data_IF_661601978133
#
_entry.id   IF_661601978133
#
_cell.length_a   1.000
_cell.length_b   1.000
_cell.length_c   1.000
_cell.angle_alpha   90.00
_cell.angle_beta   90.00
_cell.angle_gamma   90.00
#
_symmetry.space_group_name_H-M   'P 1'
#
loop_
_entity.id
_entity.type
_entity.pdbx_description
1 polymer ?
#
# COMPACT_ATOMS: atom_id res chain seq x y z
N UNK A 1 25.76 0.21 10.62
CA UNK A 1 25.20 -1.00 9.50
C UNK A 1 23.97 -0.08 9.01
N UNK A 2 24.00 -0.56 8.04
CA UNK A 2 22.19 -0.01 7.36
C UNK A 2 21.33 -1.12 6.57
N UNK A 3 20.45 -1.07 6.83
CA UNK A 3 19.29 -1.98 6.85
C UNK A 3 18.08 -0.89 5.70
N UNK A 4 17.70 -1.74 4.71
CA UNK A 4 16.42 -1.09 3.85
C UNK A 4 15.72 -2.26 3.42
N UNK A 5 14.71 -2.35 3.47
CA UNK A 5 13.57 -2.68 3.44
C UNK A 5 12.24 -2.27 3.03
N UNK A 6 11.00 -2.76 2.27
CA UNK A 6 10.29 -2.38 1.77
C UNK A 6 8.58 -2.35 2.60
N UNK A 7 7.52 -1.81 2.69
CA UNK A 7 6.24 -1.87 2.96
C UNK A 7 4.87 -1.28 2.00
N UNK A 8 4.16 -2.17 1.44
CA UNK A 8 3.13 -2.10 0.74
C UNK A 8 3.37 -2.33 -0.36
N UNK A 9 4.69 -3.45 -1.16
CA UNK A 9 4.48 -3.79 -2.04
C UNK A 9 3.63 -4.28 -2.86
N UNK A 10 2.79 -5.30 -2.03
CA UNK A 10 1.46 -6.30 -1.97
C UNK A 10 0.24 -5.29 -2.14
N UNK A 11 0.25 -4.18 -1.65
CA UNK A 11 -1.34 -3.16 -1.27
C UNK A 11 -1.75 -3.24 -3.02
N UNK A 12 -3.11 -2.73 -2.93
CA UNK A 12 -3.51 -2.15 -4.48
C UNK A 12 -3.56 -0.61 -4.26
N UNK A 13 -3.90 -0.56 -3.20
CA UNK A 13 -3.94 1.17 -2.83
C UNK A 13 -2.37 1.68 -2.24
N UNK A 14 -1.91 2.93 -2.63
CA UNK A 14 -0.73 3.87 -2.20
C UNK A 14 0.63 3.38 -3.47
N UNK A 15 1.45 4.29 -3.23
CA UNK A 15 2.90 3.84 -3.51
C UNK A 15 3.50 2.63 -2.02
N UNK A 16 4.56 2.10 -3.07
CA UNK A 16 5.15 1.58 -1.89
C UNK A 16 6.43 2.58 -1.52
N UNK A 17 6.25 2.28 0.00
CA UNK A 17 7.18 2.84 1.27
C UNK A 17 8.50 2.00 1.04
N UNK A 18 9.40 2.44 0.88
CA UNK A 18 11.37 1.81 1.39
C UNK A 18 11.90 3.01 2.20
N UNK A 19 12.01 2.02 3.27
CA UNK A 19 12.46 2.23 4.65
C UNK A 19 14.28 1.74 4.47
N UNK A 20 14.81 3.13 4.68
CA UNK A 20 16.34 3.07 4.90
C UNK A 20 16.58 2.92 6.82
N UNK A 21 17.38 2.23 7.49
CA UNK A 21 17.46 2.56 8.92
C UNK A 21 19.13 2.08 9.14
N UNK A 22 19.41 2.84 9.78
CA UNK A 22 21.10 2.81 10.35
C UNK A 22 20.73 2.23 12.26
N UNK A 23 21.42 1.08 12.41
CA UNK A 23 21.12 0.12 13.31
C UNK A 23 21.80 0.83 14.16
N UNK A 24 22.74 1.38 14.05
CA UNK A 24 23.77 1.71 15.36
C UNK A 24 23.38 2.99 15.95
N UNK A 25 22.46 3.89 15.20
CA UNK A 25 22.31 5.24 15.81
C UNK A 25 20.59 5.20 16.29
N UNK A 26 19.41 4.24 15.29
CA UNK A 26 18.25 4.11 15.22
C UNK A 26 17.34 5.25 14.40
N UNK A 27 18.67 5.88 13.80
CA UNK A 27 18.12 7.02 12.47
C UNK A 27 17.13 5.86 11.31
N UNK A 28 16.44 6.92 11.11
CA UNK A 28 15.12 5.93 10.22
C UNK A 28 14.48 7.02 9.34
N UNK A 29 14.54 6.97 7.51
CA UNK A 29 14.00 7.83 7.10
C UNK A 29 13.28 6.62 5.87
N UNK A 30 12.25 6.81 5.62
CA UNK A 30 11.52 6.95 4.39
C UNK A 30 11.25 7.67 3.14
N UNK A 31 10.73 6.74 1.82
CA UNK A 31 9.80 7.75 1.26
C UNK A 31 9.06 7.00 0.10
N UNK A 32 7.81 7.26 0.30
CA UNK A 32 7.02 6.53 -0.83
C UNK A 32 7.36 6.65 -2.53
N UNK A 33 7.62 5.39 -3.07
CA UNK A 33 7.32 5.00 -4.70
C UNK A 33 6.32 5.95 -4.76
N UNK A 34 6.22 7.18 -5.74
CA UNK A 34 4.94 7.83 -6.18
C UNK A 34 3.73 7.22 -7.48
N UNK A 35 2.60 7.09 -7.37
CA UNK A 35 1.45 6.07 -8.10
C UNK A 35 2.04 6.03 -9.42
N UNK A 36 2.22 7.26 -10.32
CA UNK A 36 2.79 7.20 -11.30
C UNK A 36 3.37 6.14 -11.93
N UNK A 37 4.49 6.33 -11.16
CA UNK A 37 5.48 4.54 -11.42
C UNK A 37 4.65 3.48 -11.20
N UNK A 38 3.44 3.43 -10.94
CA UNK A 38 2.65 2.14 -10.92
C UNK A 38 1.96 2.52 -11.93
N UNK A 39 1.30 3.35 -13.58
CA UNK A 39 1.26 3.55 -14.35
C UNK A 39 0.81 1.80 -15.15
N UNK A 40 0.27 1.54 -16.14
CA UNK A 40 0.20 0.65 -17.16
C UNK A 40 1.61 0.38 -17.58
N UNK A 41 2.29 1.37 -18.19
CA UNK A 41 2.92 2.05 -19.54
C UNK A 41 4.42 1.53 -18.06
N UNK A 42 4.69 2.25 -16.70
CA UNK A 42 5.90 2.27 -16.05
C UNK A 42 5.84 0.56 -15.46
N UNK A 43 4.65 -0.25 -15.28
CA UNK A 43 4.69 -1.25 -14.73
C UNK A 43 5.30 -2.19 -15.92
N UNK A 44 4.84 -1.92 -17.15
CA UNK A 44 5.98 -2.82 -18.64
C UNK A 44 7.20 -2.62 -18.27
N UNK A 45 7.64 -1.38 -17.44
CA UNK A 45 8.93 -0.78 -17.52
C UNK A 45 9.86 -1.01 -16.74
N UNK A 46 9.17 -1.52 -15.47
CA UNK A 46 9.63 -1.68 -13.62
C UNK A 46 10.24 -0.37 -13.48
N UNK A 47 9.89 0.50 -13.80
CA UNK A 47 10.19 1.92 -13.21
C UNK A 47 10.20 2.05 -12.00
N UNK A 48 9.19 1.45 -11.48
CA UNK A 48 9.36 1.70 -9.80
C UNK A 48 10.74 1.36 -9.37
N UNK A 49 11.24 -0.25 -9.72
CA UNK A 49 12.48 -0.63 -9.25
C UNK A 49 13.71 0.29 -9.33
N UNK A 50 13.30 1.54 -10.33
CA UNK A 50 15.04 1.85 -10.71
C UNK A 50 14.32 3.47 -9.70
N UNK A 51 13.35 3.82 -9.29
CA UNK A 51 12.70 4.70 -8.09
C UNK A 51 13.60 4.46 -7.12
N UNK A 52 13.21 3.42 -6.72
CA UNK A 52 13.87 2.46 -5.41
C UNK A 52 15.52 2.80 -5.12
N UNK A 53 16.25 2.60 -5.82
CA UNK A 53 17.74 3.32 -6.41
C UNK A 53 17.66 5.15 -5.90
N UNK A 54 16.94 5.41 -6.64
CA UNK A 54 17.27 7.08 -6.13
C UNK A 54 16.29 7.65 -5.10
N UNK A 55 15.60 6.90 -4.54
CA UNK A 55 15.35 7.19 -2.87
C UNK A 55 16.35 6.30 -1.98
N UNK A 56 17.08 5.65 -2.22
CA UNK A 56 18.01 5.01 -1.50
C UNK A 56 19.45 6.03 -1.47
N UNK A 57 19.39 6.40 -2.77
CA UNK A 57 20.74 7.42 -3.26
C UNK A 57 20.43 8.73 -2.11
N UNK A 58 18.95 9.23 -2.19
CA UNK A 58 18.88 10.41 -1.50
C UNK A 58 19.15 10.08 0.08
N UNK A 59 18.75 8.23 0.34
CA UNK A 59 18.86 8.71 1.69
C UNK A 59 20.57 8.15 2.41
N UNK A 60 20.94 7.37 1.94
CA UNK A 60 22.81 7.55 1.89
C UNK A 60 23.09 8.55 1.88
N UNK A 61 22.69 9.69 1.18
CA UNK A 61 23.23 10.88 1.71
C UNK A 61 22.68 11.16 2.68
N UNK A 62 21.18 11.24 3.17
CA UNK A 62 20.86 11.87 4.59
C UNK A 62 21.48 11.30 5.76
N UNK A 63 21.78 10.36 5.60
CA UNK A 63 22.30 9.54 7.19
C UNK A 63 24.13 9.21 6.98
N UNK A 64 24.20 9.98 5.54
CA UNK A 64 25.99 9.80 5.29
C UNK A 64 26.72 8.38 5.40
N UNK A 65 26.01 7.41 4.46
CA UNK A 65 26.59 6.19 4.17
C UNK A 65 27.76 6.10 3.61
N UNK A 66 28.89 5.55 4.51
CA UNK A 66 29.71 5.09 4.09
C UNK A 66 29.91 3.94 2.44
N UNK A 67 30.94 3.84 2.05
CA UNK A 67 31.35 2.63 1.09
C UNK A 67 31.32 1.41 1.71
N UNK A 68 32.07 1.42 2.56
CA UNK A 68 32.74 0.12 3.75
C UNK A 68 31.86 -0.17 4.75
N UNK A 69 30.64 0.64 4.82
CA UNK A 69 29.79 0.28 5.45
C UNK A 69 28.77 -1.48 5.47
N UNK A 70 28.78 -2.26 5.90
CA UNK A 70 27.72 -3.34 5.61
C UNK A 70 26.52 -2.94 5.47
N UNK A 71 25.85 -3.15 4.50
CA UNK A 71 24.32 -3.00 3.75
C UNK A 71 23.59 -4.36 4.09
N UNK A 72 22.77 -4.03 4.50
CA UNK A 72 21.79 -5.27 4.75
C UNK A 72 20.55 -5.22 4.02
N UNK A 73 20.30 -6.06 2.89
CA UNK A 73 18.76 -5.90 1.73
C UNK A 73 17.77 -6.81 2.02
N UNK A 74 16.36 -6.70 2.58
CA UNK A 74 15.63 -7.57 2.01
C UNK A 74 15.32 -8.66 1.56
N UNK A 75 15.07 -9.51 0.74
CA UNK A 75 15.47 -10.33 -0.15
C UNK A 75 14.17 -10.01 -1.25
N UNK A 76 13.16 -9.27 -1.26
CA UNK A 76 12.08 -9.03 -1.72
C UNK A 76 12.39 -8.03 -3.58
N UNK A 77 11.34 -8.80 -4.15
CA UNK A 77 12.26 -8.22 -5.42
C UNK A 77 12.31 -7.13 -6.23
N UNK A 78 11.50 -5.48 -4.96
CA UNK A 78 11.24 -4.45 -5.26
C UNK A 78 13.30 -3.75 -5.13
N UNK A 79 14.56 -4.61 -4.40
CA UNK A 79 15.41 -4.44 -4.62
C UNK A 79 16.15 -4.74 -5.77
N UNK A 80 15.60 -5.74 -6.84
CA UNK A 80 16.44 -6.56 -7.80
C UNK A 80 17.53 -4.98 -8.39
N UNK A 81 16.93 -3.77 -8.36
CA UNK A 81 17.65 -2.59 -9.70
C UNK A 81 18.39 -1.89 -8.64
N UNK A 82 18.71 -2.24 -7.26
CA UNK A 82 19.40 -1.47 -5.92
C UNK A 82 20.45 -2.59 -5.96
N UNK A 83 20.69 -3.81 -6.02
CA UNK A 83 21.34 -4.33 -6.03
C UNK A 83 22.47 -4.44 -6.77
N UNK A 84 21.71 -4.18 -8.12
CA UNK A 84 22.60 -4.01 -9.04
C UNK A 84 23.64 -2.90 -9.17
N UNK A 85 22.76 -1.44 -8.60
CA UNK A 85 23.45 -0.17 -8.59
C UNK A 85 24.70 -0.23 -7.19
N UNK A 86 24.42 -0.86 -6.60
CA UNK A 86 25.04 -1.28 -4.73
C UNK A 86 26.61 -2.25 -5.47
N UNK A 87 26.23 -2.75 -6.31
CA UNK A 87 27.24 -3.60 -6.22
C UNK A 87 28.18 -3.24 -8.05
N UNK A 88 27.74 -2.26 -8.84
CA UNK A 88 28.15 -1.44 -9.31
C UNK A 88 28.79 -0.31 -8.83
N UNK A 89 28.41 0.66 -7.89
CA UNK A 89 29.09 1.63 -7.12
C UNK A 89 30.33 1.17 -5.94
N UNK A 90 30.22 -0.28 -6.17
CA UNK A 90 31.62 -0.82 -4.93
C UNK A 90 30.88 -0.96 -3.20
N UNK A 91 29.45 -0.68 -3.18
CA UNK A 91 29.03 -1.00 -2.18
C UNK A 91 28.91 -2.24 -1.22
N UNK A 92 29.74 -2.67 -0.19
CA UNK A 92 29.57 -3.73 0.46
C UNK A 92 27.76 -4.32 1.41
N UNK A 93 27.37 -5.08 0.54
CA UNK A 93 25.83 -5.45 0.48
C UNK A 93 25.53 -6.79 0.67
N UNK A 94 24.63 -6.96 1.45
CA UNK A 94 24.42 -8.76 1.57
C UNK A 94 22.80 -8.48 1.66
N UNK A 95 22.15 -10.05 0.65
CA UNK A 95 20.12 -10.01 1.33
C UNK A 95 20.34 -10.66 2.58
N UNK A 96 19.30 -10.28 3.55
CA UNK A 96 18.72 -10.94 4.65
C UNK A 96 17.26 -10.74 4.81
N UNK A 97 16.70 -11.37 5.32
CA UNK A 97 15.24 -11.76 6.11
C UNK A 97 15.77 -9.97 7.09
N UNK A 98 14.96 -8.96 6.84
CA UNK A 98 14.82 -8.16 8.05
C UNK A 98 13.58 -8.06 8.76
N UNK A 99 14.13 -7.85 10.10
CA UNK A 99 13.05 -8.34 11.16
C UNK A 99 13.36 -7.17 12.05
N UNK A 100 12.80 -7.29 13.16
CA UNK A 100 12.85 -6.34 14.41
C UNK A 100 12.85 -4.54 13.52
N UNK A 101 13.31 -3.59 14.43
CA UNK A 101 12.68 -1.78 14.48
C UNK A 101 12.70 -2.06 12.82
N UNK A 102 13.66 -1.67 11.64
CA UNK A 102 13.07 -1.91 10.45
C UNK A 102 11.54 -2.30 9.87
N UNK A 103 11.78 -3.44 9.96
CA UNK A 103 10.08 -3.89 9.57
C UNK A 103 9.37 -2.77 10.17
N UNK A 104 9.30 -2.83 11.88
CA UNK A 104 7.86 -2.46 12.38
C UNK A 104 7.82 -1.00 11.91
N UNK A 105 9.05 -0.24 11.57
CA UNK A 105 9.12 0.89 11.39
C UNK A 105 8.54 1.09 9.96
N UNK A 106 8.87 0.42 8.83
CA UNK A 106 8.44 0.74 7.51
C UNK A 106 7.05 0.02 7.33
N UNK A 107 6.69 -0.69 7.93
CA UNK A 107 4.70 -1.18 8.39
C UNK A 107 4.52 -0.54 8.54
N UNK A 108 4.62 0.20 10.33
CA UNK A 108 3.94 1.68 10.13
C UNK A 108 4.07 2.81 9.71
N UNK A 109 5.19 3.09 9.33
CA UNK A 109 5.20 3.88 7.85
C UNK A 109 4.41 3.73 6.46
N UNK A 110 3.94 2.66 6.55
CA UNK A 110 2.91 2.23 5.32
C UNK A 110 1.59 2.45 5.74
N UNK A 111 1.36 1.74 7.03
CA UNK A 111 -0.32 2.44 7.57
C UNK A 111 -0.68 3.73 7.83
N UNK A 112 0.20 4.77 8.29
CA UNK A 112 0.07 5.99 8.14
C UNK A 112 -0.10 6.40 7.09
N UNK A 113 0.65 6.55 5.96
CA UNK A 113 0.52 6.44 4.60
C UNK A 113 -0.64 6.09 3.93
N UNK A 114 -1.33 5.43 3.65
CA UNK A 114 -2.22 4.93 3.51
C UNK A 114 -3.66 5.43 4.37
N UNK A 115 -3.70 5.44 5.39
CA UNK A 115 -4.93 6.01 6.23
C UNK A 115 -4.74 7.88 6.11
N UNK A 116 -3.68 8.38 5.76
CA UNK A 116 -3.62 10.11 4.77
C UNK A 116 -4.14 9.90 3.82
N UNK A 117 -4.21 8.61 3.10
CA UNK A 117 -4.98 8.68 1.47
C UNK A 117 -6.27 8.46 1.66
N UNK A 118 -6.83 8.13 3.48
CA UNK A 118 -8.81 8.49 3.32
C UNK A 118 -8.78 6.49 3.90
N UNK A 119 -7.43 5.51 3.67
CA UNK A 119 -7.93 4.49 3.87
C UNK A 119 -8.47 4.31 5.66
N UNK A 120 -9.85 3.24 5.71
CA UNK A 120 -10.11 3.59 7.43
C UNK A 120 -9.18 2.41 8.37
N UNK A 121 -8.51 3.29 9.57
CA UNK A 121 -7.92 2.65 10.14
C UNK A 121 -8.51 1.19 11.02
N UNK A 122 -9.48 1.08 11.26
CA UNK A 122 -10.29 0.15 11.71
C UNK A 122 -10.35 -1.07 10.46
N UNK A 123 -9.65 -0.84 9.38
CA UNK A 123 -9.78 -1.95 8.50
C UNK A 123 -8.09 -2.03 8.54
N UNK A 124 -6.89 -1.81 9.34
CA UNK A 124 -5.59 -1.98 9.43
C UNK A 124 -5.53 -2.48 10.98
N UNK A 125 -6.12 -1.93 11.76
CA UNK A 125 -6.18 -2.60 12.98
C UNK A 125 -6.58 -3.89 13.62
N UNK A 126 -7.55 -4.15 12.97
CA UNK A 126 -8.44 -5.24 13.28
C UNK A 126 -8.47 -7.11 12.63
N UNK A 127 -7.34 -6.58 12.17
CA UNK A 127 -7.03 -7.87 11.28
C UNK A 127 -5.42 -8.83 11.36
N UNK A 128 -4.94 -9.79 10.75
CA UNK A 128 -3.59 -10.43 10.60
C UNK A 128 -3.16 -9.81 9.87
N UNK A 129 -4.20 -9.23 8.55
CA UNK A 129 -3.48 -8.71 6.86
C UNK A 129 -3.87 -7.58 6.88
N UNK A 130 -3.58 -6.03 7.49
CA UNK A 130 -4.66 -5.33 7.35
C UNK A 130 -4.96 -4.43 5.82
N UNK A 131 -4.63 -5.35 5.14
CA UNK A 131 -4.44 -4.79 3.20
C UNK A 131 -5.00 -6.25 2.63
N UNK A 132 -6.01 -6.82 3.24
CA UNK A 132 -6.93 -7.72 2.44
C UNK A 132 -7.35 -6.90 1.12
N UNK A 133 -6.58 -8.13 -0.19
CA UNK A 133 -7.39 -6.87 -1.78
C UNK A 133 -8.76 -7.30 -1.28
N UNK A 134 -9.82 -7.73 -0.87
CA UNK A 134 -11.37 -7.11 -0.84
C UNK A 134 -11.76 -6.03 -0.22
N UNK A 135 -11.10 -5.87 0.58
CA UNK A 135 -11.61 -4.85 1.82
C UNK A 135 -11.15 -3.54 0.87
N UNK A 136 -10.01 -3.15 0.61
CA UNK A 136 -9.58 -2.36 -0.68
C UNK A 136 -9.87 -2.18 -1.83
N UNK A 137 -10.62 -2.97 -2.01
CA UNK A 137 -11.18 -3.37 -3.36
C UNK A 137 -12.85 -2.22 -2.91
N UNK A 138 -13.68 -2.82 -1.86
CA UNK A 138 -14.98 -2.79 -1.29
C UNK A 138 -14.66 -1.09 -0.95
N UNK A 139 -13.56 -0.11 -0.59
CA UNK A 139 -13.55 0.32 -0.41
C UNK A 139 -13.11 1.82 -1.50
N UNK A 140 -12.19 1.09 -2.50
CA UNK A 140 -12.35 1.79 -3.82
C UNK A 140 -13.73 2.09 -4.23
N UNK A 141 -14.57 1.13 -4.73
CA UNK A 141 -15.63 0.64 -4.93
C UNK A 141 -16.69 1.86 -4.38
N UNK A 142 -16.39 2.07 -3.30
CA UNK A 142 -17.65 2.77 -2.73
C UNK A 142 -17.52 4.25 -2.94
N UNK A 143 -15.81 5.00 -2.92
CA UNK A 143 -16.06 5.61 -4.11
C UNK A 143 -15.33 5.93 -4.99
N UNK A 144 -15.82 5.78 -6.30
CA UNK A 144 -14.77 5.01 -7.10
C UNK A 144 -14.02 5.68 -7.84
N UNK A 145 -14.80 6.91 -8.50
CA UNK A 145 -14.05 7.71 -9.37
C UNK A 145 -12.70 8.88 -8.72
N UNK A 146 -12.99 8.70 -6.78
CA UNK A 146 -11.64 9.41 -6.50
C UNK A 146 -10.76 8.85 -5.60
N UNK A 147 -11.34 7.91 -5.19
CA UNK A 147 -10.27 6.50 -5.14
C UNK A 147 -9.50 5.71 -6.35
N UNK A 148 -10.12 5.22 -7.59
CA UNK A 148 -8.96 4.51 -8.41
C UNK A 148 -8.13 5.27 -8.57
N UNK A 149 -7.93 6.51 -8.62
CA UNK A 149 -6.59 7.67 -8.71
C UNK A 149 -5.27 7.34 -7.49
N UNK A 150 -5.62 6.75 -6.54
CA UNK A 150 -5.22 5.87 -5.39
C UNK A 150 -4.47 4.51 -5.37
N UNK A 151 -4.72 4.01 -6.58
CA UNK A 151 -4.56 2.83 -7.02
C UNK A 151 -3.35 2.69 -8.04
N UNK A 152 -2.76 1.72 -7.65
CA UNK A 152 -1.75 1.19 -8.72
C UNK A 152 -2.12 0.68 -9.96
N UNK A 153 -2.37 1.14 -10.75
CA UNK A 153 -3.89 1.20 -12.06
C UNK A 153 -2.69 0.15 -12.74
N UNK A 154 -1.31 -0.41 -12.64
CA UNK A 154 -0.63 -1.13 -13.80
C UNK A 154 -1.27 -2.35 -13.37
N UNK A 155 -1.59 -2.45 -11.96
CA UNK A 155 -1.14 -3.92 -11.82
C UNK A 155 -2.58 -4.55 -12.35
N UNK A 156 -1.87 -6.20 -12.64
CA UNK A 156 -2.66 -7.59 -13.05
C UNK A 156 -4.02 -7.36 -12.24
N UNK A 157 -3.75 -6.92 -10.69
CA UNK A 157 -4.74 -7.35 -9.99
C UNK A 157 -6.09 -6.09 -10.18
N UNK A 158 -5.13 -5.40 -10.46
CA UNK A 158 -6.47 -4.21 -10.99
C UNK A 158 -6.62 -4.40 -12.14
N UNK A 159 -6.27 -4.52 -13.34
CA UNK A 159 -7.04 -5.23 -14.42
C UNK A 159 -8.04 -6.00 -14.74
N UNK A 160 -8.00 -7.19 -13.78
CA UNK A 160 -9.07 -8.08 -13.59
C UNK A 160 -9.56 -7.30 -12.56
N UNK A 161 -9.90 -7.03 -11.52
CA UNK A 161 -10.68 -6.44 -10.74
C UNK A 161 -11.38 -4.64 -10.29
N UNK A 162 -10.28 -4.00 -11.19
CA UNK A 162 -10.33 -2.60 -11.03
C UNK A 162 -11.57 -1.71 -11.68
N UNK A 163 -12.73 -2.67 -12.52
CA UNK A 163 -13.82 -2.13 -13.27
C UNK A 163 -14.49 -3.43 -13.48
N UNK A 164 -15.43 -3.86 -12.48
CA UNK A 164 -16.46 -4.97 -12.65
C UNK A 164 -17.44 -4.43 -12.65
N UNK A 165 -18.69 -4.83 -13.15
CA UNK A 165 -19.68 -4.49 -13.10
C UNK A 165 -20.56 -4.51 -11.51
N UNK A 166 -21.27 -3.40 -11.70
CA UNK A 166 -21.90 -3.31 -10.72
C UNK A 166 -22.95 -3.53 -10.42
N UNK A 167 -24.03 -3.62 -9.60
CA UNK A 167 -25.16 -3.61 -9.40
C UNK A 167 -25.53 -2.59 -8.38
N UNK A 168 -26.80 -1.79 -8.60
CA UNK A 168 -26.71 -0.87 -7.06
C UNK A 168 -28.12 -0.99 -7.22
N UNK A 169 -28.94 -1.41 -5.79
CA UNK A 169 -29.53 -1.62 -4.93
C UNK A 169 -30.01 -0.59 -3.62
N UNK A 170 -31.36 -0.72 -3.64
CA UNK A 170 -31.38 0.52 -2.33
C UNK A 170 -32.45 -0.09 -1.53
N UNK A 171 -32.44 -0.65 0.14
CA UNK A 171 -32.73 -1.32 1.20
C UNK A 171 -32.81 -1.11 2.09
N UNK A 172 -32.62 -2.27 3.04
CA UNK A 172 -32.17 -1.83 4.72
C UNK A 172 -30.85 -2.54 4.82
N UNK A 173 -30.26 -2.61 6.13
CA UNK A 173 -28.93 -3.18 6.87
C UNK A 173 -29.66 -4.59 6.94
N UNK A 174 -28.84 -5.64 6.30
CA UNK A 174 -29.17 -7.38 6.94
C UNK A 174 -29.07 -7.39 7.95
N UNK A 175 -28.56 -6.83 9.25
CA UNK A 175 -28.83 -7.59 10.62
C UNK A 175 -28.70 -6.60 11.72
N UNK A 176 -28.91 -6.69 12.60
CA UNK A 176 -28.50 -5.69 13.76
C UNK A 176 -26.88 -5.22 14.22
N UNK A 177 -26.29 -5.43 13.45
CA UNK A 177 -24.71 -5.51 13.63
C UNK A 177 -24.53 -3.57 13.03
N UNK A 178 -23.28 -3.11 13.85
CA UNK A 178 -23.09 -1.86 13.66
C UNK A 178 -22.35 -1.51 12.33
N UNK A 179 -23.08 -0.60 11.24
CA UNK A 179 -22.52 -0.56 9.57
C UNK A 179 -22.10 0.56 10.07
N UNK A 180 -20.77 1.01 8.95
CA UNK A 180 -20.40 2.41 8.20
C UNK A 180 -20.14 2.37 7.30
N UNK A 181 -20.80 3.36 6.56
CA UNK A 181 -20.87 3.94 5.43
C UNK A 181 -19.36 3.89 4.86
N UNK A 182 -19.00 3.13 3.79
CA UNK A 182 -17.55 3.04 3.45
C UNK A 182 -17.28 4.52 2.76
N UNK A 183 -18.13 4.79 2.39
CA UNK A 183 -17.80 6.34 1.34
C UNK A 183 -17.64 7.77 2.24
N UNK A 184 -18.59 8.19 3.52
CA UNK A 184 -18.37 9.21 4.29
C UNK A 184 -17.94 8.70 5.60
N UNK A 185 -17.57 7.48 5.95
CA UNK A 185 -17.25 6.65 7.72
C UNK A 185 -18.15 7.02 8.57
N UNK A 186 -19.22 7.41 8.36
CA UNK A 186 -20.19 7.65 9.36
C UNK A 186 -20.98 6.43 9.31
N UNK A 187 -21.59 6.00 10.40
CA UNK A 187 -22.30 5.27 11.17
C UNK A 187 -23.79 5.08 10.44
N UNK A 188 -24.14 4.01 9.96
CA UNK A 188 -25.77 3.54 9.29
C UNK A 188 -26.60 3.39 10.85
N UNK A 189 -28.01 4.26 10.62
CA UNK A 189 -28.99 3.85 11.32
C UNK A 189 -29.83 2.78 10.50
N UNK A 190 -30.19 1.84 11.41
CA UNK A 190 -30.53 0.87 10.93
C UNK A 190 -32.41 1.09 10.43
N UNK A 191 -33.18 1.85 10.82
CA UNK A 191 -34.03 2.38 10.32
C UNK A 191 -33.84 3.40 8.53
N UNK A 192 -33.11 3.29 8.15
CA UNK A 192 -32.72 4.18 7.03
C UNK A 192 -32.01 3.25 5.82
N UNK A 193 -32.84 3.91 4.90
CA UNK A 193 -32.86 3.53 3.42
C UNK A 193 -31.46 3.46 3.12
N UNK A 194 -30.76 2.85 2.78
CA UNK A 194 -29.13 2.61 2.65
C UNK A 194 -29.23 2.45 0.98
N UNK A 195 -27.78 2.77 0.24
CA UNK A 195 -27.56 2.27 -1.14
C UNK A 195 -26.94 1.06 -0.72
N UNK A 196 -27.10 -0.08 -1.75
CA UNK A 196 -25.91 -1.56 -1.76
C UNK A 196 -25.50 -1.38 -3.21
N UNK A 197 -24.29 -1.22 -3.17
CA UNK A 197 -23.67 -1.56 -4.59
C UNK A 197 -22.89 -3.38 -4.05
N UNK A 198 -23.59 -4.37 -4.85
CA UNK A 198 -23.27 -5.56 -5.34
C UNK A 198 -22.47 -5.69 -6.96
N UNK A 199 -20.90 -6.35 -6.04
CA UNK A 199 -20.30 -6.77 -7.58
C UNK A 199 -19.83 -8.26 -7.44
N UNK A 200 -19.45 -9.18 -8.49
CA UNK A 200 -18.67 -10.43 -8.02
C UNK A 200 -17.14 -10.10 -8.53
N UNK A 201 -16.50 -10.64 -7.64
CA UNK A 201 -14.80 -10.80 -7.83
C UNK A 201 -14.45 -11.97 -7.95
N UNK A 202 -14.01 -12.77 -7.59
CA UNK A 202 -13.26 -13.91 -6.78
C UNK A 202 -14.93 -14.93 -5.58
N UNK A 203 -15.66 -13.87 -5.07
CA UNK A 203 -16.53 -13.96 -4.37
C UNK A 203 -17.59 -12.81 -4.43
N UNK A 204 -18.97 -13.22 -4.21
CA UNK A 204 -19.82 -11.99 -4.20
C UNK A 204 -19.57 -10.66 -3.06
N UNK A 205 -19.24 -9.46 -3.24
CA UNK A 205 -19.39 -8.55 -2.40
C UNK A 205 -20.51 -7.84 -2.08
N UNK A 206 -20.50 -6.91 -1.53
CA UNK A 206 -21.55 -5.91 -1.11
C UNK A 206 -20.97 -5.25 -0.20
N UNK A 207 -21.28 -3.55 -0.76
CA UNK A 207 -20.69 -2.54 0.14
C UNK A 207 -22.13 -1.49 0.46
N UNK A 208 -22.43 -1.26 1.83
CA UNK A 208 -23.46 -0.57 2.43
C UNK A 208 -22.84 0.93 2.23
N UNK A 209 -23.70 2.07 2.14
CA UNK A 209 -23.64 3.37 1.49
C UNK A 209 -24.97 3.69 2.30
N UNK A 210 -24.57 5.34 2.73
CA UNK A 210 -25.85 5.80 2.95
C UNK A 210 -26.56 6.40 1.67
N UNK A 211 -27.78 6.76 1.57
CA UNK A 211 -28.70 6.79 0.36
C UNK A 211 -28.08 7.56 -0.83
N UNK A 212 -27.49 9.03 -0.40
CA UNK A 212 -27.03 9.82 -0.65
C UNK A 212 -25.57 9.60 -1.10
N UNK A 213 -24.71 8.40 -0.95
CA UNK A 213 -23.45 8.45 -1.00
C UNK A 213 -22.68 7.61 -2.18
#
# INVERSE_FOLDING_TARGET
MIQIDDAGSGSLIGGTIIGIYRTDTGEYIDEVIPLKYYSKSNMKKKAYLRYVVKIVQRGFKKLNVGKDEPIEICRGYMFDELRKWLSKENYTWRNTVITGPLQEKVEKSFEQYVISLGFPEAFIKYTKYPFHFHRILKWVYADYDHRTPLCKIGWKSWEKYGNLPLEIVYGHLPSKREYYCLKCGKKIKHTEKIKIIKYESNRPNQIFLHKNC
#
